data_IF_969075120013
#
_entry.id   IF_969075120013
#
_cell.length_a   1.000
_cell.length_b   1.000
_cell.length_c   1.000
_cell.angle_alpha   90.00
_cell.angle_beta   90.00
_cell.angle_gamma   90.00
#
_symmetry.space_group_name_H-M   'P 1'
#
loop_
_entity.id
_entity.type
_entity.pdbx_description
1 polymer ?
#
# COMPACT_ATOMS: atom_id res chain seq x y z
N UNK A 1 -6.44 42.74 3.08
CA UNK A 1 -4.72 41.85 3.16
C UNK A 1 -4.54 40.06 2.94
N UNK A 2 -5.01 39.83 1.94
CA UNK A 2 -4.83 38.37 1.73
C UNK A 2 -3.72 37.65 2.02
N UNK A 3 -4.10 36.61 2.82
CA UNK A 3 -2.99 35.86 3.16
C UNK A 3 -2.16 35.03 2.10
N UNK A 4 -1.22 35.01 2.00
CA UNK A 4 -0.69 33.96 0.79
C UNK A 4 -0.83 32.68 0.84
N UNK A 5 -1.39 32.34 0.24
CA UNK A 5 -1.93 30.92 -0.27
C UNK A 5 -0.05 30.11 -0.29
N UNK A 6 -0.04 29.34 0.36
CA UNK A 6 1.30 28.18 0.91
C UNK A 6 0.99 27.71 -0.52
N UNK A 7 2.43 27.73 -1.29
CA UNK A 7 2.27 27.39 -2.31
C UNK A 7 2.16 25.97 -1.56
N UNK A 8 1.11 25.24 -2.66
CA UNK A 8 1.38 23.64 -2.48
C UNK A 8 2.33 23.07 -2.89
N UNK A 9 2.45 22.02 -2.34
CA UNK A 9 3.03 21.00 -2.75
C UNK A 9 3.72 20.37 -3.46
N UNK A 10 5.04 20.33 -4.07
CA UNK A 10 5.40 20.01 -5.68
C UNK A 10 4.88 19.06 -5.95
N UNK A 11 3.47 19.53 -7.13
CA UNK A 11 2.90 18.40 -8.21
C UNK A 11 3.91 18.02 -8.85
N UNK A 12 3.25 16.01 -8.28
CA UNK A 12 4.06 15.00 -9.07
C UNK A 12 3.95 15.34 -10.71
N UNK A 13 4.81 15.54 -11.35
CA UNK A 13 4.64 15.40 -13.17
C UNK A 13 3.86 14.26 -13.36
N UNK A 14 3.09 14.05 -14.35
CA UNK A 14 2.14 12.70 -14.93
C UNK A 14 3.42 12.26 -15.34
N UNK A 15 3.69 10.63 -14.89
CA UNK A 15 4.17 9.62 -15.21
C UNK A 15 4.19 9.89 -16.94
N UNK A 16 5.62 9.33 -17.59
CA UNK A 16 4.91 9.02 -18.88
C UNK A 16 4.34 7.80 -19.15
N UNK A 17 3.16 8.57 -20.32
CA UNK A 17 2.99 7.69 -21.12
C UNK A 17 3.68 6.49 -21.60
N UNK A 18 3.14 5.13 -21.51
CA UNK A 18 4.20 4.03 -22.07
C UNK A 18 4.03 4.31 -23.33
N UNK A 19 5.36 4.61 -23.79
CA UNK A 19 6.32 4.62 -24.75
C UNK A 19 7.20 3.12 -24.80
N UNK A 20 6.01 1.88 -25.71
CA UNK A 20 6.87 1.04 -25.83
C UNK A 20 8.18 0.87 -26.60
N UNK A 21 9.44 0.79 -25.94
CA UNK A 21 11.01 0.50 -26.20
C UNK A 21 11.06 -0.73 -26.28
N UNK A 22 11.66 -0.78 -27.02
CA UNK A 22 11.84 -2.46 -27.48
C UNK A 22 13.14 -2.38 -27.04
N UNK A 23 13.56 -3.63 -25.59
CA UNK A 23 14.99 -3.72 -25.04
C UNK A 23 15.74 -4.66 -25.96
N UNK A 24 16.78 -4.70 -25.81
CA UNK A 24 17.56 -4.95 -26.76
C UNK A 24 18.40 -6.64 -25.95
N UNK A 25 18.20 -7.52 -26.97
CA UNK A 25 18.13 -9.11 -26.57
C UNK A 25 19.23 -9.34 -25.88
N UNK A 26 19.47 -9.85 -24.95
CA UNK A 26 21.09 -10.31 -24.08
C UNK A 26 20.80 -11.74 -24.46
N UNK A 27 22.27 -12.34 -24.85
CA UNK A 27 22.10 -13.34 -25.39
C UNK A 27 22.09 -14.88 -24.03
N UNK A 28 21.24 -15.60 -24.64
CA UNK A 28 20.47 -16.87 -24.13
C UNK A 28 22.18 -18.24 -23.06
N UNK A 29 22.20 -18.22 -22.07
CA UNK A 29 22.91 -18.74 -21.38
C UNK A 29 21.86 -20.36 -21.33
N UNK A 30 22.68 -21.75 -21.43
CA UNK A 30 21.26 -22.93 -22.08
C UNK A 30 20.88 -23.13 -20.49
N UNK A 31 19.84 -23.07 -20.27
CA UNK A 31 19.24 -24.19 -19.04
C UNK A 31 18.90 -25.12 -19.39
N UNK A 32 19.43 -26.35 -19.01
CA UNK A 32 19.15 -27.61 -18.90
C UNK A 32 17.58 -27.62 -18.74
N UNK A 33 17.00 -29.06 -18.79
CA UNK A 33 15.26 -29.23 -18.47
C UNK A 33 15.23 -30.10 -17.10
N UNK A 34 14.49 -29.56 -16.29
CA UNK A 34 13.92 -29.90 -15.17
C UNK A 34 12.69 -30.67 -15.34
N UNK A 35 12.93 -31.58 -15.21
CA UNK A 35 11.55 -33.07 -15.49
C UNK A 35 10.48 -32.69 -14.42
N UNK A 36 9.59 -32.12 -14.94
CA UNK A 36 7.95 -31.81 -14.37
C UNK A 36 7.54 -33.19 -14.12
N UNK A 37 7.13 -33.46 -12.67
CA UNK A 37 6.09 -34.73 -12.85
C UNK A 37 4.85 -35.26 -13.03
N UNK A 38 4.45 -35.71 -14.20
CA UNK A 38 2.74 -35.79 -14.58
C UNK A 38 1.68 -36.41 -13.77
N UNK A 39 0.62 -35.24 -13.81
CA UNK A 39 -0.21 -35.39 -13.28
C UNK A 39 -1.44 -36.47 -13.68
N UNK A 40 -1.56 -36.84 -12.54
CA UNK A 40 -2.91 -38.07 -12.78
C UNK A 40 -3.58 -37.74 -13.58
N UNK A 41 -4.07 -38.52 -15.06
CA UNK A 41 -5.32 -38.81 -15.81
C UNK A 41 -6.47 -38.91 -15.25
N UNK A 42 -7.78 -38.04 -15.42
CA UNK A 42 -9.00 -37.97 -15.05
C UNK A 42 -9.66 -39.12 -16.75
N UNK A 43 -10.31 -40.22 -15.92
CA UNK A 43 -10.68 -41.21 -16.72
C UNK A 43 -11.91 -40.66 -17.68
N UNK A 44 -11.87 -40.66 -18.88
CA UNK A 44 -12.51 -40.60 -20.19
C UNK A 44 -13.99 -41.51 -19.50
N UNK A 45 -14.98 -40.96 -20.06
CA UNK A 45 -16.74 -41.00 -20.40
C UNK A 45 -16.53 -41.92 -21.27
N UNK A 46 -17.25 -42.63 -21.57
CA UNK A 46 -17.49 -43.78 -22.47
C UNK A 46 -18.38 -43.19 -23.80
N UNK A 47 -18.15 -43.83 -24.57
CA UNK A 47 -18.47 -43.32 -25.99
C UNK A 47 -20.01 -44.31 -25.89
N UNK A 48 -21.07 -43.62 -26.65
CA UNK A 48 -22.41 -43.96 -26.68
C UNK A 48 -22.37 -44.80 -28.25
N UNK A 49 -22.77 -46.11 -27.99
CA UNK A 49 -22.95 -46.65 -29.10
C UNK A 49 -23.69 -46.79 -30.52
N UNK A 50 -23.90 -46.61 -31.84
CA UNK A 50 -24.69 -45.96 -32.95
C UNK A 50 -25.24 -47.21 -33.55
N UNK A 51 -26.41 -46.39 -33.84
CA UNK A 51 -27.90 -47.14 -34.16
C UNK A 51 -27.42 -47.55 -35.43
N UNK A 52 -28.29 -48.65 -35.77
CA UNK A 52 -28.31 -49.39 -37.27
C UNK A 52 -29.43 -48.91 -38.16
N UNK A 53 -28.98 -48.23 -39.39
CA UNK A 53 -30.91 -47.79 -39.95
C UNK A 53 -31.34 -49.11 -40.56
N UNK A 54 -32.60 -48.92 -40.57
CA UNK A 54 -33.22 -49.85 -41.56
C UNK A 54 -34.94 -49.33 -41.37
N UNK A 55 -35.82 -49.90 -42.20
CA UNK A 55 -36.60 -49.58 -42.85
C UNK A 55 -38.14 -48.75 -42.84
N UNK A 56 -38.81 -47.98 -43.76
CA UNK A 56 -39.64 -47.18 -43.80
C UNK A 56 -40.65 -48.60 -44.44
N UNK A 57 -41.68 -48.22 -43.20
CA UNK A 57 -43.33 -48.48 -43.70
C UNK A 57 -44.37 -47.14 -43.72
N UNK A 58 -45.48 -47.09 -44.36
CA UNK A 58 -46.02 -45.61 -44.32
C UNK A 58 -46.77 -46.03 -43.13
N UNK A 59 -47.40 -44.70 -42.29
CA UNK A 59 -48.15 -44.77 -41.86
C UNK A 59 -49.74 -43.71 -41.76
N UNK A 60 -50.76 -44.65 -41.71
CA UNK A 60 -52.04 -43.50 -41.70
C UNK A 60 -51.98 -42.57 -40.73
N UNK A 61 -52.73 -41.78 -40.83
CA UNK A 61 -52.98 -40.24 -39.83
C UNK A 61 -53.70 -40.41 -38.57
N UNK A 62 -53.16 -41.23 -37.55
CA UNK A 62 -53.59 -41.25 -36.38
C UNK A 62 -54.16 -39.99 -35.30
N UNK A 63 -55.60 -39.30 -35.34
CA UNK A 63 -55.91 -38.69 -34.24
C UNK A 63 -55.45 -38.47 -32.89
N UNK A 64 -54.55 -37.19 -32.43
CA UNK A 64 -54.33 -36.66 -31.54
C UNK A 64 -55.42 -36.54 -30.46
N UNK A 65 -54.60 -38.10 -29.19
CA UNK A 65 -55.51 -38.28 -27.93
C UNK A 65 -54.89 -36.90 -27.26
N UNK A 66 -55.60 -36.01 -26.10
CA UNK A 66 -54.93 -34.95 -25.33
C UNK A 66 -53.94 -35.93 -23.97
N UNK A 67 -52.40 -35.83 -24.15
CA UNK A 67 -51.64 -36.24 -23.33
C UNK A 67 -51.98 -35.18 -21.99
N UNK A 68 -52.43 -36.35 -20.92
CA UNK A 68 -52.44 -35.30 -19.39
C UNK A 68 -51.08 -35.42 -19.26
N UNK A 69 -50.25 -34.20 -19.80
CA UNK A 69 -48.50 -34.09 -19.02
C UNK A 69 -48.66 -33.33 -17.74
N UNK A 70 -49.79 -32.98 -17.11
CA UNK A 70 -49.72 -32.33 -15.59
C UNK A 70 -49.48 -33.13 -14.81
N UNK A 71 -49.76 -34.49 -14.61
CA UNK A 71 -49.68 -35.46 -13.32
C UNK A 71 -48.15 -35.94 -13.76
N UNK A 72 -48.11 -36.37 -14.63
CA UNK A 72 -46.39 -36.34 -14.73
C UNK A 72 -45.26 -35.74 -14.31
N UNK A 73 -45.71 -34.21 -14.95
CA UNK A 73 -44.96 -33.24 -14.54
C UNK A 73 -45.22 -33.44 -12.83
N UNK A 74 -46.25 -33.35 -12.02
CA UNK A 74 -46.41 -32.91 -11.00
C UNK A 74 -45.93 -34.07 -10.01
N UNK A 75 -45.87 -35.50 -10.19
CA UNK A 75 -45.25 -36.57 -9.91
C UNK A 75 -43.62 -36.15 -9.54
N UNK A 76 -43.04 -35.92 -10.61
CA UNK A 76 -41.52 -35.22 -10.93
C UNK A 76 -41.00 -34.29 -10.16
N UNK A 77 -42.23 -33.49 -9.95
CA UNK A 77 -41.96 -31.59 -8.88
C UNK A 77 -42.04 -32.35 -7.59
N UNK A 78 -42.86 -33.20 -7.37
CA UNK A 78 -43.37 -34.30 -5.87
C UNK A 78 -41.68 -34.92 -5.72
N UNK A 79 -41.21 -35.72 -6.21
CA UNK A 79 -40.47 -36.73 -6.39
C UNK A 79 -39.01 -36.26 -5.87
N UNK A 80 -38.82 -34.93 -7.02
CA UNK A 80 -37.36 -34.22 -6.56
C UNK A 80 -37.52 -32.99 -5.64
N UNK A 81 -38.73 -32.73 -4.79
CA UNK A 81 -38.78 -31.72 -3.50
C UNK A 81 -38.85 -33.16 -2.53
N UNK A 82 -39.10 -34.21 -2.84
CA UNK A 82 -39.11 -35.22 -1.61
C UNK A 82 -37.64 -35.70 -1.72
N UNK A 83 -36.86 -35.56 -2.26
CA UNK A 83 -35.53 -36.70 -2.99
C UNK A 83 -34.55 -35.26 -2.31
N UNK A 84 -34.97 -34.05 -2.29
CA UNK A 84 -33.92 -32.84 -1.63
C UNK A 84 -33.85 -32.43 -0.33
N UNK A 85 -35.34 -33.12 -0.03
CA UNK A 85 -35.81 -33.02 2.19
C UNK A 85 -35.37 -33.83 2.53
N UNK A 86 -35.38 -35.41 2.15
CA UNK A 86 -35.07 -36.64 2.62
C UNK A 86 -33.13 -36.69 2.67
N UNK A 87 -32.53 -36.31 1.22
CA UNK A 87 -31.31 -36.07 1.12
C UNK A 87 -29.97 -35.13 2.36
N UNK A 88 -31.12 -33.81 2.69
CA UNK A 88 -30.90 -32.64 3.61
C UNK A 88 -30.89 -33.17 4.69
N UNK A 89 -32.14 -34.23 5.02
CA UNK A 89 -31.63 -34.29 6.58
C UNK A 89 -30.82 -35.62 6.69
N UNK A 90 -30.94 -36.43 5.90
CA UNK A 90 -29.79 -37.77 6.16
C UNK A 90 -28.67 -37.00 6.28
N UNK A 91 -27.87 -36.34 5.35
CA UNK A 91 -26.53 -35.11 5.40
C UNK A 91 -26.66 -34.33 6.67
N UNK A 92 -27.74 -33.64 6.68
CA UNK A 92 -27.75 -33.06 8.70
C UNK A 92 -27.19 -33.90 9.35
N UNK A 93 -28.20 -35.13 9.66
CA UNK A 93 -27.64 -36.24 10.75
C UNK A 93 -26.53 -37.02 10.34
N UNK A 94 -25.88 -37.26 9.24
CA UNK A 94 -24.40 -37.80 9.10
C UNK A 94 -23.34 -36.54 9.69
N UNK A 95 -23.94 -35.25 9.66
CA UNK A 95 -22.99 -34.53 9.48
C UNK A 95 -22.76 -34.05 11.46
N UNK A 96 -24.08 -34.08 11.64
CA UNK A 96 -24.26 -34.16 13.34
C UNK A 96 -23.56 -34.99 14.08
N UNK A 97 -23.42 -36.02 13.65
CA UNK A 97 -23.01 -37.38 14.27
C UNK A 97 -21.18 -37.73 14.15
N UNK A 98 -21.04 -36.74 13.39
CA UNK A 98 -19.25 -36.66 13.24
C UNK A 98 -19.02 -36.11 14.25
N UNK A 99 -18.26 -36.49 15.13
CA UNK A 99 -17.04 -36.30 16.21
C UNK A 99 -16.09 -34.55 15.52
N UNK A 100 -16.20 -33.82 16.66
CA UNK A 100 -15.62 -32.42 15.84
C UNK A 100 -14.15 -32.90 15.10
N UNK A 101 -13.68 -32.48 14.19
CA UNK A 101 -12.38 -32.78 14.12
C UNK A 101 -11.39 -31.86 15.21
N UNK A 102 -10.58 -32.90 15.28
CA UNK A 102 -9.63 -32.24 16.44
C UNK A 102 -8.82 -31.65 15.79
N UNK A 103 -8.66 -29.86 15.78
CA UNK A 103 -7.82 -29.12 14.88
C UNK A 103 -6.29 -29.22 15.97
N UNK A 104 -5.39 -29.02 15.35
CA UNK A 104 -4.04 -29.02 15.70
C UNK A 104 -4.04 -27.66 16.61
N UNK A 105 -3.66 -27.47 18.08
CA UNK A 105 -3.78 -26.47 18.44
C UNK A 105 -3.13 -25.38 17.65
N UNK A 106 -3.84 -24.16 17.71
CA UNK A 106 -2.88 -23.08 17.08
C UNK A 106 -2.13 -22.37 17.99
N UNK A 107 -1.78 -22.97 19.59
CA UNK A 107 -0.60 -22.08 20.14
C UNK A 107 0.98 -23.12 19.49
N UNK A 108 1.41 -22.28 18.73
CA UNK A 108 2.64 -22.55 18.53
C UNK A 108 3.61 -23.17 19.91
N UNK A 109 4.18 -24.25 19.20
CA UNK A 109 5.24 -24.78 20.67
C UNK A 109 5.81 -23.47 21.06
N UNK A 110 6.29 -23.03 22.23
CA UNK A 110 6.73 -22.17 23.19
C UNK A 110 8.18 -22.43 22.44
N UNK A 111 8.90 -21.41 21.83
CA UNK A 111 10.47 -21.87 21.70
C UNK A 111 11.23 -21.76 23.04
N UNK A 112 11.80 -22.31 23.29
CA UNK A 112 12.45 -22.56 23.96
C UNK A 112 13.32 -20.82 24.64
N UNK A 113 13.38 -20.27 25.39
CA UNK A 113 14.27 -18.91 25.53
C UNK A 113 15.67 -19.16 25.48
N UNK A 114 16.06 -18.47 24.43
CA UNK A 114 17.39 -18.37 23.60
C UNK A 114 18.58 -18.45 25.60
N UNK A 115 19.45 -19.56 25.32
CA UNK A 115 20.32 -19.13 26.61
C UNK A 115 21.61 -18.43 25.85
N UNK A 116 21.46 -17.55 25.91
CA UNK A 116 22.49 -16.69 25.06
C UNK A 116 22.75 -15.63 25.56
N UNK A 117 23.50 -14.38 25.77
CA UNK A 117 23.51 -12.58 25.84
C UNK A 117 22.56 -12.37 24.98
N UNK A 118 21.47 -11.09 25.50
CA UNK A 118 20.82 -10.30 24.40
C UNK A 118 21.86 -10.13 22.97
N UNK A 119 21.02 -10.29 21.52
CA UNK A 119 21.78 -9.88 20.04
C UNK A 119 22.33 -8.64 20.68
N UNK A 120 23.33 -8.27 20.22
CA UNK A 120 23.92 -6.70 19.66
C UNK A 120 22.78 -5.84 18.88
N UNK A 121 22.36 -4.95 19.60
CA UNK A 121 20.94 -3.93 18.81
C UNK A 121 21.71 -3.33 17.70
N UNK A 122 20.31 -3.70 16.99
CA UNK A 122 20.34 -3.32 15.28
C UNK A 122 21.20 -1.91 15.51
N UNK A 123 21.83 -1.51 14.31
CA UNK A 123 22.20 -0.27 14.29
C UNK A 123 20.77 0.49 13.65
N UNK A 124 20.85 2.37 13.94
CA UNK A 124 19.72 3.00 13.88
C UNK A 124 18.96 2.29 12.36
N UNK A 125 19.68 2.29 11.11
CA UNK A 125 19.71 2.02 9.96
C UNK A 125 18.71 0.86 9.77
N UNK A 126 18.98 -0.21 10.71
CA UNK A 126 18.41 -1.71 10.52
C UNK A 126 17.19 -1.66 11.48
N UNK A 127 16.84 -1.36 12.57
CA UNK A 127 16.38 -1.12 13.15
C UNK A 127 15.06 -0.34 12.71
N UNK A 128 13.60 -1.74 12.42
CA UNK A 128 12.45 -1.82 11.87
C UNK A 128 11.86 -1.04 12.83
N UNK A 129 11.59 -0.88 14.18
CA UNK A 129 10.36 -0.61 15.02
C UNK A 129 11.37 0.40 15.53
N UNK A 130 10.54 1.45 15.90
CA UNK A 130 10.45 2.89 16.53
C UNK A 130 10.34 2.71 17.88
N UNK A 131 10.85 2.68 18.70
CA UNK A 131 11.21 1.97 20.33
C UNK A 131 9.66 2.72 20.99
N UNK A 132 9.49 3.92 20.79
CA UNK A 132 8.40 4.77 21.10
C UNK A 132 7.01 4.35 20.54
N UNK A 133 5.94 3.53 21.12
CA UNK A 133 4.70 3.26 20.59
C UNK A 133 3.94 4.45 21.49
N UNK A 134 4.36 5.38 21.71
CA UNK A 134 3.26 6.43 22.15
C UNK A 134 2.76 7.70 21.32
N UNK A 135 2.57 8.68 21.84
CA UNK A 135 1.96 9.74 20.86
C UNK A 135 3.32 10.01 20.14
N UNK A 136 3.32 9.76 18.45
CA UNK A 136 4.07 10.52 17.34
C UNK A 136 4.45 12.18 17.55
N UNK A 137 3.60 12.92 17.89
CA UNK A 137 3.15 14.41 18.23
C UNK A 137 4.58 14.76 18.81
N UNK A 138 4.66 13.49 19.91
CA UNK A 138 5.80 14.21 20.77
C UNK A 138 7.26 14.12 20.62
N UNK A 139 7.31 13.45 19.36
CA UNK A 139 8.41 13.41 18.68
C UNK A 139 9.10 14.47 17.55
N UNK A 140 8.02 14.96 17.49
CA UNK A 140 7.59 15.94 16.36
C UNK A 140 9.09 17.61 17.25
N UNK A 141 9.68 18.09 16.73
CA UNK A 141 10.28 19.26 17.20
C UNK A 141 9.56 20.42 17.24
N UNK A 142 9.85 21.47 18.34
CA UNK A 142 8.84 22.13 18.43
C UNK A 142 9.21 23.22 18.04
N UNK A 143 8.25 23.83 18.01
CA UNK A 143 8.53 25.93 17.02
C UNK A 143 9.77 26.16 17.76
N UNK A 144 10.51 27.30 16.65
CA UNK A 144 11.63 27.97 17.37
C UNK A 144 11.33 28.84 18.23
N UNK A 145 11.85 29.51 18.98
CA UNK A 145 11.15 30.85 20.02
C UNK A 145 11.12 31.77 18.87
N UNK A 146 9.81 32.53 19.03
CA UNK A 146 9.57 33.80 18.42
C UNK A 146 9.13 33.20 16.86
N UNK A 147 8.95 32.19 16.27
CA UNK A 147 7.98 31.70 15.58
C UNK A 147 6.69 31.90 15.45
N UNK A 148 5.69 31.84 14.56
CA UNK A 148 3.91 31.90 14.62
C UNK A 148 3.51 30.31 14.13
N UNK A 149 2.71 29.39 14.67
CA UNK A 149 1.78 28.54 14.69
C UNK A 149 1.76 28.88 12.76
N UNK A 150 2.25 27.69 12.12
CA UNK A 150 1.16 27.53 10.55
C UNK A 150 0.00 28.01 10.37
N UNK A 151 -0.10 28.54 9.86
CA UNK A 151 -1.91 28.81 9.73
C UNK A 151 -2.61 28.32 8.72
N UNK A 152 -2.57 27.31 8.06
CA UNK A 152 -2.72 26.19 7.15
C UNK A 152 -2.65 24.73 8.17
N UNK A 153 -2.23 24.45 9.29
CA UNK A 153 -2.16 23.72 10.24
C UNK A 153 -3.51 23.91 11.46
N UNK A 154 -4.62 23.27 10.78
CA UNK A 154 -5.66 23.67 11.98
C UNK A 154 -6.09 22.75 13.09
N UNK A 155 -5.04 21.54 12.89
CA UNK A 155 -5.81 19.81 14.00
C UNK A 155 -4.97 20.37 15.25
N UNK A 156 -4.84 19.29 15.79
CA UNK A 156 -3.80 19.18 16.94
C UNK A 156 -3.01 18.35 16.54
N UNK A 157 -2.01 18.34 15.16
CA UNK A 157 -0.78 17.83 14.79
C UNK A 157 -0.95 16.08 14.67
N UNK A 158 -2.46 15.86 14.91
CA UNK A 158 -2.42 14.69 14.02
C UNK A 158 -2.84 14.89 12.59
N UNK A 159 -2.40 13.89 12.23
CA UNK A 159 -3.19 13.80 10.66
C UNK A 159 -3.63 12.61 10.13
N UNK A 160 -5.07 12.40 9.44
CA UNK A 160 -5.76 11.30 9.28
C UNK A 160 -5.00 10.92 7.42
N UNK A 161 -5.37 9.80 7.48
CA UNK A 161 -4.79 9.21 5.85
C UNK A 161 -5.78 10.52 5.05
N UNK A 162 -7.08 10.83 5.14
CA UNK A 162 -7.47 11.31 4.07
C UNK A 162 -6.97 12.46 4.12
N UNK A 163 -6.68 13.70 5.20
CA UNK A 163 -5.62 14.71 5.08
C UNK A 163 -4.08 14.05 4.48
N UNK A 164 -3.44 13.53 4.83
CA UNK A 164 -2.12 12.95 4.79
C UNK A 164 -2.52 13.11 2.97
N UNK A 165 -3.76 12.17 2.88
CA UNK A 165 -3.59 11.72 0.88
C UNK A 165 -3.73 13.37 0.31
N UNK A 166 -4.52 14.19 0.77
CA UNK A 166 -4.89 15.61 0.04
C UNK A 166 -3.69 16.53 -0.06
N UNK A 167 -2.49 16.25 0.47
CA UNK A 167 -1.50 16.52 0.56
C UNK A 167 -0.67 16.48 -0.84
N UNK A 168 -1.21 15.67 -1.84
CA UNK A 168 -0.91 14.49 -2.96
C UNK A 168 -1.39 15.38 -3.95
N UNK A 169 -0.83 15.53 -5.26
CA UNK A 169 -1.61 15.68 -6.66
C UNK A 169 -3.05 15.02 -6.81
N UNK A 170 -2.90 14.14 -6.78
CA UNK A 170 -3.81 12.81 -6.89
C UNK A 170 -4.22 12.13 -5.57
N UNK A 171 -5.25 13.45 -5.08
CA UNK A 171 -5.71 12.54 -3.58
C UNK A 171 -6.21 11.21 -3.71
N UNK A 172 -7.30 10.72 -3.87
CA UNK A 172 -7.86 9.59 -4.41
C UNK A 172 -6.88 8.51 -4.72
N UNK A 173 -5.95 8.64 -5.49
CA UNK A 173 -5.12 7.44 -5.71
C UNK A 173 -3.65 7.40 -5.00
N UNK A 174 -3.42 8.52 -4.11
CA UNK A 174 -2.79 8.58 -2.99
C UNK A 174 -3.52 7.71 -1.90
N UNK A 175 -4.39 8.13 -1.59
CA UNK A 175 -5.19 7.42 -0.58
C UNK A 175 -5.26 5.89 -0.56
N UNK A 176 -5.82 5.05 -1.80
CA UNK A 176 -5.50 4.38 -2.22
C UNK A 176 -4.19 3.06 -2.28
N UNK A 177 -2.94 4.22 -2.38
CA UNK A 177 -1.54 3.44 -1.81
C UNK A 177 -1.12 3.51 -0.53
N UNK A 178 -1.48 4.66 -0.17
CA UNK A 178 -1.75 4.08 1.59
C UNK A 178 -2.32 3.37 2.31
N UNK A 179 -3.39 3.05 2.06
CA UNK A 179 -4.30 1.92 2.44
C UNK A 179 -3.60 0.62 2.21
N UNK A 180 -3.10 0.49 1.33
CA UNK A 180 -2.22 -0.87 0.24
C UNK A 180 -0.77 -0.54 1.20
N UNK A 181 -0.11 0.26 1.29
CA UNK A 181 1.05 0.28 2.29
C UNK A 181 1.43 0.47 3.16
N UNK A 182 0.08 0.08 3.87
CA UNK A 182 -0.42 -0.12 5.56
C UNK A 182 -0.01 1.20 6.59
N UNK A 183 -0.58 2.34 6.03
CA UNK A 183 -0.30 3.56 6.70
C UNK A 183 -1.08 3.39 7.67
N UNK A 184 -0.49 3.99 8.98
CA UNK A 184 -1.20 3.49 10.91
C UNK A 184 -1.79 4.78 10.72
N UNK A 185 -0.31 6.37 10.75
CA UNK A 185 -0.95 7.51 11.20
C UNK A 185 0.12 8.22 11.18
N UNK A 186 -0.45 9.64 11.04
CA UNK A 186 0.40 10.65 10.57
C UNK A 186 0.33 12.09 11.55
N UNK A 187 1.56 12.04 12.05
CA UNK A 187 1.87 13.38 13.02
C UNK A 187 2.71 14.57 12.11
N UNK A 188 2.00 16.02 12.49
CA UNK A 188 2.57 16.91 11.89
C UNK A 188 2.53 18.70 12.69
N UNK A 189 3.62 18.88 12.10
CA UNK A 189 3.50 20.35 12.92
C UNK A 189 4.53 21.06 11.99
N UNK A 190 4.37 22.37 12.13
CA UNK A 190 4.98 23.46 11.09
C UNK A 190 4.60 25.29 11.43
N UNK A 191 5.55 25.75 11.02
CA UNK A 191 5.80 27.39 11.35
C UNK A 191 6.09 27.76 10.85
N UNK A 192 5.96 29.51 10.65
CA UNK A 192 6.30 30.16 9.88
C UNK A 192 7.52 31.52 10.35
N UNK A 193 8.42 31.73 10.29
CA UNK A 193 9.33 32.51 10.50
C UNK A 193 9.53 33.85 9.49
N UNK A 194 9.34 35.03 10.74
CA UNK A 194 9.55 36.52 9.48
C UNK A 194 8.32 36.07 8.22
N UNK A 195 7.11 36.00 8.87
CA UNK A 195 6.14 35.86 7.43
C UNK A 195 6.83 35.39 5.96
N UNK A 196 7.47 35.09 5.52
CA UNK A 196 7.52 34.70 4.66
C UNK A 196 8.96 32.80 4.82
N UNK A 197 9.22 32.87 5.61
CA UNK A 197 9.41 31.41 5.71
C UNK A 197 8.78 30.65 6.61
N UNK A 198 8.87 29.77 5.96
CA UNK A 198 7.90 28.32 6.50
C UNK A 198 8.32 26.98 6.52
N UNK A 199 8.31 26.51 7.32
CA UNK A 199 9.09 25.03 7.67
C UNK A 199 7.31 23.73 7.88
N UNK A 200 7.55 22.66 7.54
CA UNK A 200 6.49 21.82 7.86
C UNK A 200 7.11 20.63 7.83
N UNK A 201 7.36 19.50 9.03
CA UNK A 201 8.01 18.51 9.44
C UNK A 201 6.47 17.71 9.28
N UNK A 202 6.40 16.41 9.04
CA UNK A 202 5.42 15.14 8.99
C UNK A 202 6.57 14.22 9.69
N UNK A 203 5.89 13.64 10.69
CA UNK A 203 6.06 11.96 10.81
C UNK A 203 5.33 11.17 10.57
N UNK A 204 5.61 9.54 9.51
CA UNK A 204 4.25 9.07 9.03
C UNK A 204 4.82 7.35 9.24
N UNK A 205 4.10 7.46 10.25
CA UNK A 205 4.21 5.99 10.33
C UNK A 205 3.34 4.63 9.81
N UNK A 206 3.94 3.63 9.56
CA UNK A 206 3.21 2.63 8.71
C UNK A 206 3.16 1.04 9.74
N UNK A 207 2.64 0.23 9.53
CA UNK A 207 2.72 -1.20 10.14
C UNK A 207 3.55 -1.76 9.68
N UNK A 208 4.27 -1.95 8.42
CA UNK A 208 5.30 -2.53 8.12
C UNK A 208 5.40 -4.09 8.29
N UNK A 209 3.82 -4.88 8.21
CA UNK A 209 3.55 -6.04 8.23
C UNK A 209 4.40 -7.15 7.48
N UNK A 210 4.16 -6.70 6.11
CA UNK A 210 4.96 -7.18 4.99
C UNK A 210 6.07 -6.68 3.96
N UNK A 211 6.01 -5.17 4.11
CA UNK A 211 7.12 -4.66 3.43
C UNK A 211 7.44 -3.66 4.35
N UNK A 212 9.28 -3.19 4.10
CA UNK A 212 9.38 -1.37 4.76
C UNK A 212 9.42 -0.21 4.21
N UNK A 213 7.47 -0.01 3.95
CA UNK A 213 6.60 0.78 3.51
C UNK A 213 7.28 2.46 4.04
N UNK A 214 7.87 2.28 5.44
CA UNK A 214 8.89 3.57 5.99
C UNK A 214 10.28 3.88 4.93
N UNK A 215 10.78 2.90 4.70
CA UNK A 215 12.36 3.06 3.84
C UNK A 215 11.29 3.60 2.16
N UNK A 216 10.83 2.59 1.96
CA UNK A 216 10.24 3.20 0.11
C UNK A 216 9.91 4.40 0.39
N UNK A 217 8.31 4.66 1.11
CA UNK A 217 8.07 6.00 1.05
C UNK A 217 8.99 7.36 1.07
N UNK A 218 10.12 6.72 2.29
CA UNK A 218 11.54 7.82 2.40
C UNK A 218 12.36 8.07 0.89
N UNK A 219 12.27 7.10 0.00
CA UNK A 219 13.55 6.43 -1.35
C UNK A 219 12.41 6.80 -2.06
N UNK A 220 11.43 6.72 -2.18
CA UNK A 220 10.16 7.86 -3.16
C UNK A 220 9.96 9.27 -3.38
N UNK A 221 9.87 10.01 -1.99
CA UNK A 221 9.90 11.12 -1.42
C UNK A 221 11.71 11.61 -2.06
N UNK A 222 12.37 11.23 -1.39
CA UNK A 222 13.81 11.23 -2.37
C UNK A 222 13.78 11.08 -3.78
N UNK A 223 13.44 10.54 -4.43
CA UNK A 223 13.49 10.41 -5.73
C UNK A 223 13.01 11.62 -6.50
N UNK A 224 11.26 12.06 -5.94
CA UNK A 224 10.81 13.18 -6.72
C UNK A 224 11.34 14.75 -6.42
N UNK A 225 11.99 14.72 -5.08
CA UNK A 225 12.91 15.55 -4.66
C UNK A 225 14.42 16.01 -5.28
N UNK A 226 14.90 14.88 -6.28
CA UNK A 226 15.98 14.54 -6.82
C UNK A 226 15.75 15.01 -8.25
N UNK A 227 14.48 15.28 -8.48
CA UNK A 227 14.32 15.16 -9.92
C UNK A 227 14.20 16.85 -10.32
N UNK A 228 13.93 17.69 -9.62
CA UNK A 228 13.56 18.95 -9.38
C UNK A 228 15.02 19.46 -10.24
N UNK A 229 14.49 20.54 -11.06
CA UNK A 229 15.40 21.06 -11.91
C UNK A 229 16.27 22.03 -11.00
N UNK A 230 17.80 21.79 -10.68
CA UNK A 230 18.53 23.09 -10.16
C UNK A 230 18.99 22.41 -8.92
N UNK A 231 18.68 21.14 -8.33
CA UNK A 231 18.90 20.44 -6.84
C UNK A 231 20.16 20.11 -6.62
N UNK A 232 20.91 19.99 -5.04
CA UNK A 232 21.98 20.29 -4.64
C UNK A 232 21.29 18.98 -3.71
N UNK A 233 21.93 17.98 -3.12
CA UNK A 233 21.82 17.26 -1.85
C UNK A 233 22.81 16.47 -1.33
N UNK A 234 22.45 16.43 -0.07
CA UNK A 234 23.54 15.64 0.89
C UNK A 234 22.88 14.71 1.83
N UNK A 235 23.77 13.33 2.52
CA UNK A 235 23.28 12.75 3.60
C UNK A 235 22.76 13.07 4.39
N UNK A 236 22.33 13.23 5.15
CA UNK A 236 21.71 13.24 6.87
C UNK A 236 22.79 12.30 7.51
N UNK A 237 23.53 12.68 8.21
CA UNK A 237 24.70 11.85 8.97
C UNK A 237 23.68 10.97 10.43
N UNK A 238 23.86 9.84 10.73
CA UNK A 238 23.46 8.93 11.29
C UNK A 238 22.67 8.15 10.68
N UNK A 239 21.96 8.87 9.50
CA UNK A 239 20.05 7.68 9.05
C UNK A 239 21.57 7.11 7.57
N UNK A 240 20.48 5.57 7.75
CA UNK A 240 21.23 4.83 6.67
C UNK A 240 20.67 5.63 5.15
N UNK A 241 20.06 5.82 4.84
CA UNK A 241 19.70 6.66 3.53
C UNK A 241 19.13 8.16 3.47
N UNK A 242 18.53 8.64 4.52
CA UNK A 242 18.32 10.23 4.87
C UNK A 242 19.29 10.96 4.10
N UNK A 243 18.50 11.61 3.71
CA UNK A 243 19.06 13.15 2.23
C UNK A 243 18.18 13.65 2.57
N UNK A 244 18.87 15.42 2.77
CA UNK A 244 18.27 16.30 2.46
C UNK A 244 18.31 17.33 0.77
N UNK A 245 17.79 17.75 0.35
CA UNK A 245 17.53 18.45 -0.88
C UNK A 245 17.51 19.84 -1.10
N UNK A 246 18.38 20.63 -1.78
CA UNK A 246 18.05 22.31 -1.40
C UNK A 246 17.91 22.81 -3.33
N UNK A 247 16.86 23.53 -3.76
CA UNK A 247 16.70 23.81 -4.70
C UNK A 247 17.30 25.19 -5.20
N UNK A 248 18.25 25.13 -6.02
CA UNK A 248 18.79 26.30 -6.25
C UNK A 248 17.88 27.22 -7.05
N UNK A 249 16.87 26.90 -7.26
CA UNK A 249 16.39 27.95 -8.76
C UNK A 249 14.90 27.92 -7.90
N UNK A 250 14.33 28.76 -7.87
CA UNK A 250 12.84 29.12 -6.61
C UNK A 250 11.81 28.67 -8.08
N UNK A 251 10.60 28.51 -7.72
CA UNK A 251 9.86 28.72 -8.32
C UNK A 251 9.03 29.55 -8.36
N UNK A 252 8.50 29.43 -9.77
CA UNK A 252 7.86 30.97 -9.80
C UNK A 252 6.47 30.97 -10.79
N UNK A 253 5.82 31.95 -9.85
CA UNK A 253 4.33 31.61 -10.68
C UNK A 253 3.88 33.29 -10.70
N UNK A 254 3.00 33.86 -12.17
CA UNK A 254 2.61 34.84 -12.09
C UNK A 254 1.90 35.27 -11.41
N UNK A 255 2.20 36.64 -10.82
CA UNK A 255 1.59 37.23 -9.75
C UNK A 255 2.08 36.76 -8.51
N UNK A 256 2.97 35.73 -7.91
CA UNK A 256 3.44 35.76 -6.67
C UNK A 256 4.66 35.79 -6.55
N UNK A 257 5.17 36.05 -5.25
CA UNK A 257 6.53 36.42 -5.31
C UNK A 257 7.26 34.60 -5.91
N UNK A 258 8.47 34.83 -5.65
CA UNK A 258 9.70 33.15 -6.38
C UNK A 258 10.01 32.79 -5.06
N UNK A 259 9.31 31.33 -4.88
CA UNK A 259 10.06 30.73 -3.41
C UNK A 259 11.32 29.50 -4.01
N UNK A 260 12.07 29.78 -3.05
CA UNK A 260 12.85 28.82 -2.64
C UNK A 260 12.49 27.71 -1.80
N UNK A 261 12.56 26.28 -2.07
CA UNK A 261 12.45 24.91 -1.61
C UNK A 261 13.59 24.09 -1.07
N UNK A 262 13.55 23.67 0.39
CA UNK A 262 14.19 22.93 0.63
C UNK A 262 13.70 21.69 1.42
N UNK A 263 14.08 20.39 0.99
CA UNK A 263 13.47 19.07 1.54
C UNK A 263 14.23 18.55 2.15
N UNK A 264 13.97 17.15 3.06
CA UNK A 264 14.77 16.04 3.97
C UNK A 264 13.57 15.19 3.75
N UNK A 265 14.20 13.86 3.67
CA UNK A 265 13.72 12.39 3.62
C UNK A 265 14.98 11.44 4.23
N UNK A 266 14.23 10.81 5.09
CA UNK A 266 14.95 9.92 6.16
C UNK A 266 13.47 9.03 6.72
N UNK A 267 14.00 7.66 6.95
CA UNK A 267 13.07 6.80 8.07
C UNK A 267 13.84 6.01 8.67
N UNK A 268 13.26 5.75 9.86
CA UNK A 268 13.88 4.62 10.79
C UNK A 268 12.82 3.77 11.63
N UNK A 269 12.86 3.00 11.40
CA UNK A 269 12.23 2.04 12.02
C UNK A 269 11.45 2.15 10.98
N UNK A 270 9.70 1.97 11.40
CA UNK A 270 8.13 2.07 11.06
C UNK A 270 7.88 3.54 10.72
N UNK A 271 8.63 4.62 10.77
CA UNK A 271 8.60 6.39 11.12
C UNK A 271 9.37 6.63 9.67
N UNK A 272 8.86 7.69 8.80
CA UNK A 272 9.30 8.24 7.86
C UNK A 272 9.35 9.66 8.57
N UNK A 273 10.26 10.35 7.81
CA UNK A 273 10.85 11.80 8.49
C UNK A 273 10.44 12.59 7.03
N UNK A 274 9.46 13.71 7.27
CA UNK A 274 9.35 14.39 5.44
C UNK A 274 9.78 15.77 5.70
N UNK A 275 10.26 16.83 5.65
CA UNK A 275 10.68 17.88 6.09
C UNK A 275 10.37 19.25 4.74
N UNK A 276 9.49 20.03 4.85
CA UNK A 276 9.27 21.11 3.87
C UNK A 276 10.02 21.83 4.51
N UNK A 277 10.55 23.04 3.48
CA UNK A 277 10.97 24.48 3.83
C UNK A 277 10.85 24.97 3.11
N UNK A 278 10.13 26.23 2.84
CA UNK A 278 10.13 27.14 2.02
C UNK A 278 10.48 28.43 2.49
N UNK A 279 11.05 29.56 1.61
CA UNK A 279 11.24 30.49 1.46
C UNK A 279 11.68 31.84 0.34
N UNK A 280 11.51 33.02 0.65
CA UNK A 280 11.55 34.07 -0.53
C UNK A 280 13.07 34.38 -0.89
N UNK A 281 13.91 33.98 -0.24
CA UNK A 281 15.58 33.58 0.02
C UNK A 281 15.88 32.40 -0.43
N UNK A 282 17.10 32.39 -0.76
CA UNK A 282 17.41 30.98 -0.93
C UNK A 282 17.96 29.99 0.07
N UNK A 283 17.60 29.05 0.56
CA UNK A 283 17.73 28.62 1.87
C UNK A 283 19.10 27.44 1.90
N UNK A 284 19.69 27.96 3.34
CA UNK A 284 21.18 27.28 3.26
C UNK A 284 20.70 25.90 3.38
N UNK A 285 21.99 25.09 2.81
CA UNK A 285 22.20 23.67 3.33
C UNK A 285 22.11 23.27 5.30
N UNK A 286 22.74 23.87 5.35
CA UNK A 286 23.18 23.99 7.39
C UNK A 286 21.50 23.92 8.31
N UNK A 287 20.91 25.13 7.22
CA UNK A 287 19.30 25.07 7.99
C UNK A 287 18.76 23.83 7.92
N UNK A 288 18.35 23.54 6.59
CA UNK A 288 17.80 22.44 6.58
C UNK A 288 17.80 21.13 6.87
N UNK A 289 19.82 20.40 7.47
CA UNK A 289 20.75 19.72 7.44
C UNK A 289 20.43 19.63 9.25
N UNK A 290 20.42 20.87 9.66
CA UNK A 290 20.32 20.92 10.90
C UNK A 290 19.00 20.29 11.78
N UNK A 291 17.85 20.89 10.94
CA UNK A 291 16.72 20.77 11.39
C UNK A 291 16.51 19.08 11.32
N UNK A 292 16.88 18.94 10.29
CA UNK A 292 16.82 17.29 9.86
C UNK A 292 17.27 16.11 11.05
N UNK A 293 18.68 16.50 11.13
CA UNK A 293 19.66 16.16 12.63
C UNK A 293 19.15 16.17 13.58
N UNK A 294 18.43 17.29 13.93
CA UNK A 294 17.93 17.10 15.66
C UNK A 294 16.59 16.91 15.20
N UNK A 295 15.52 16.02 14.53
CA UNK A 295 14.47 15.95 14.05
C UNK A 295 14.69 13.98 14.67
N UNK A 296 15.68 13.87 13.73
CA UNK A 296 16.30 12.33 13.57
C UNK A 296 16.76 11.81 14.84
N UNK A 297 17.49 13.00 15.73
CA UNK A 297 17.94 12.29 16.88
C UNK A 297 16.37 12.37 17.98
N UNK A 298 15.29 12.38 17.68
CA UNK A 298 14.33 12.65 18.44
C UNK A 298 13.61 10.73 18.34
N UNK A 299 13.92 10.18 16.98
CA UNK A 299 13.39 9.52 16.40
C UNK A 299 13.96 8.01 17.14
#
# INVERSE_FOLDING_TARGET
LEVPEVPGRPREPEGPEEATAEAPVAPESPVTPVEVPAEPAEPALSEEPAEPAGVTVPAEPAVPRPRRRGRTALLIACAAALGVVAGTCTGYLIQADREPTRLPSLSQPTLGRAKGGAPEPLSAAQDRQVKVDGDLRRLLLKKPAGAKDAPWLTGDGWMDLAEYADSYEKPGTMFGNLVRDEFRRAAVTGWTVSNHQTTEIHLVQYRQQQSLEAADASDNGQYWAAKKAGTDSWPIPGTGSGMVYVHTRPETKAGYVPVYGAEAYASRGDVVLEIWMFDTSPIPKAKIMDLAKRQMERL
#
